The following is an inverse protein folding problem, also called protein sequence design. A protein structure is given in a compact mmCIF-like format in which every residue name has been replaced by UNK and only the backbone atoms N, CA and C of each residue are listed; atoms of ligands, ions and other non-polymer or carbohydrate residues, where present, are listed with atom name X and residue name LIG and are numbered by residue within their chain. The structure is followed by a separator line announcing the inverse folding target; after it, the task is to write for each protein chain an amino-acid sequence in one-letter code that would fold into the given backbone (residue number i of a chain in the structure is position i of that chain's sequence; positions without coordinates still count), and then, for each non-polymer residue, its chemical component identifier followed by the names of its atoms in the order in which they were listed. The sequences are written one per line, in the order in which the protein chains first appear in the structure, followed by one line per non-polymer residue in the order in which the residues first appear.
data_IF_864128708533
#
_entry.id   IF_864128708533
#
_cell.length_a   1.000
_cell.length_b   1.000
_cell.length_c   1.000
_cell.angle_alpha   90.00
_cell.angle_beta   90.00
_cell.angle_gamma   90.00
#
_symmetry.space_group_name_H-M   'P 1'
#
loop_
_entity.id
_entity.type
_entity.pdbx_description
1 polymer ?
#
# COMPACT_ATOMS: atom_id res chain seq x y z
N UNK A 1 -6.08 8.52 -10.15
CA UNK A 1 -6.70 8.06 -8.65
C UNK A 1 -5.42 7.61 -7.55
N UNK A 2 -5.72 7.69 -6.38
CA UNK A 2 -4.95 7.48 -5.33
C UNK A 2 -5.52 5.97 -4.59
N UNK A 3 -4.36 4.96 -4.33
CA UNK A 3 -4.62 3.58 -4.42
C UNK A 3 -3.98 3.35 -3.12
N UNK A 4 -4.85 2.47 -1.81
CA UNK A 4 -4.26 1.81 -0.98
C UNK A 4 -3.38 0.60 -0.98
N UNK A 5 -2.52 0.14 -0.39
CA UNK A 5 -2.24 -1.26 -0.18
C UNK A 5 -1.85 -1.86 1.39
N UNK A 6 -2.53 -2.45 2.11
CA UNK A 6 -2.84 -2.96 3.08
C UNK A 6 -2.12 -4.66 2.87
N UNK A 7 -0.91 -4.60 3.84
CA UNK A 7 0.04 -5.46 3.76
C UNK A 7 0.91 -5.80 2.42
N UNK A 8 1.95 -5.67 2.96
CA UNK A 8 3.44 -5.15 1.93
C UNK A 8 4.09 -6.90 2.02
N UNK A 9 3.83 -7.88 2.01
CA UNK A 9 4.02 -9.35 1.94
C UNK A 9 4.48 -9.54 0.58
N UNK A 10 4.59 -10.56 -0.06
CA UNK A 10 4.65 -10.76 -1.27
C UNK A 10 3.56 -10.33 -2.06
N UNK A 11 2.31 -10.73 -2.22
CA UNK A 11 1.49 -9.77 -2.88
C UNK A 11 1.24 -8.06 -2.55
N UNK A 12 1.55 -7.90 -1.53
CA UNK A 12 1.33 -6.62 -1.54
C UNK A 12 2.37 -5.40 -2.11
N UNK A 13 3.64 -6.27 -2.01
CA UNK A 13 5.13 -5.54 -2.57
C UNK A 13 4.87 -5.52 -4.21
N UNK A 14 3.86 -6.72 -4.67
CA UNK A 14 3.56 -6.46 -6.65
C UNK A 14 2.42 -5.89 -7.15
N UNK A 15 1.40 -5.24 -5.89
CA UNK A 15 0.79 -4.52 -6.26
C UNK A 15 1.30 -2.80 -6.18
N UNK A 16 2.26 -2.62 -5.14
CA UNK A 16 2.97 -1.76 -5.32
C UNK A 16 3.77 -1.70 -6.46
N UNK A 17 4.66 -2.28 -6.72
CA UNK A 17 5.74 -1.79 -8.10
C UNK A 17 4.16 -1.99 -9.35
N UNK A 18 3.10 -2.56 -9.38
CA UNK A 18 2.48 -2.48 -10.78
C UNK A 18 1.78 -1.02 -10.32
N UNK A 19 1.32 -0.73 -9.47
CA UNK A 19 0.46 1.02 -9.35
C UNK A 19 1.66 1.84 -9.14
N UNK A 20 2.50 1.77 -9.13
CA UNK A 20 3.48 3.31 -9.01
C UNK A 20 3.73 3.00 -10.63
N UNK A 21 3.60 2.00 -11.43
CA UNK A 21 3.98 2.11 -13.53
C UNK A 21 2.67 2.63 -13.88
N UNK A 22 1.73 2.40 -13.20
CA UNK A 22 0.09 2.51 -14.02
C UNK A 22 -0.10 4.37 -14.13
N UNK A 23 -0.08 5.07 -15.19
CA UNK A 23 -0.07 6.52 -15.31
C UNK A 23 -1.46 7.17 -14.29
N UNK A 24 -2.83 5.90 -14.56
CA UNK A 24 -3.50 6.94 -13.50
C UNK A 24 -4.01 6.42 -12.41
N UNK A 25 -2.57 5.93 -11.77
CA UNK A 25 -2.70 6.22 -10.22
C UNK A 25 -1.92 7.52 -10.35
N UNK A 26 -1.85 8.25 -9.14
CA UNK A 26 -1.43 9.21 -8.83
C UNK A 26 -0.15 9.08 -7.69
N UNK A 27 -0.52 8.42 -6.79
CA UNK A 27 -0.07 8.03 -5.57
C UNK A 27 -0.70 6.66 -5.18
N UNK A 28 0.39 5.91 -4.45
CA UNK A 28 0.49 4.41 -3.63
C UNK A 28 0.55 4.67 -2.24
N UNK A 29 -0.41 4.47 -1.44
CA UNK A 29 -0.54 4.48 -0.11
C UNK A 29 -0.07 3.17 0.55
N UNK A 30 0.81 2.72 1.24
CA UNK A 30 1.01 1.39 2.11
C UNK A 30 0.78 1.56 3.37
N UNK A 31 0.49 0.58 3.74
CA UNK A 31 0.27 0.46 5.34
C UNK A 31 0.81 -0.92 5.35
N UNK A 32 1.88 -1.54 6.77
CA UNK A 32 2.03 -3.00 7.18
C UNK A 32 2.61 -2.63 8.73
N UNK A 33 1.79 -4.28 9.53
CA UNK A 33 2.24 -4.14 10.45
C UNK A 33 3.63 -3.85 10.90
N UNK A 34 4.56 -4.73 10.24
CA UNK A 34 5.80 -4.26 10.00
C UNK A 34 6.48 -3.41 9.10
N UNK A 35 6.39 -2.15 10.12
CA UNK A 35 6.97 -0.87 9.54
C UNK A 35 7.91 -0.94 8.57
N UNK A 36 9.47 -1.63 8.65
CA UNK A 36 10.12 -1.75 7.91
C UNK A 36 9.89 -2.44 6.52
N UNK A 37 8.90 -2.84 6.24
CA UNK A 37 8.43 -3.70 4.74
C UNK A 37 8.27 -2.28 4.38
N UNK A 38 7.11 -1.72 4.79
CA UNK A 38 6.25 0.04 4.06
C UNK A 38 7.81 0.72 3.25
N UNK A 39 8.43 0.86 4.28
CA UNK A 39 9.82 2.14 4.89
C UNK A 39 10.50 1.69 2.94
N UNK A 40 11.02 0.20 3.11
CA UNK A 40 11.65 -0.23 2.22
C UNK A 40 10.90 -0.51 0.75
N UNK A 41 9.67 -0.24 0.68
CA UNK A 41 9.27 -0.21 -0.44
C UNK A 41 8.94 1.62 -1.24
N UNK A 42 8.67 2.47 0.19
CA UNK A 42 9.26 3.73 0.10
C UNK A 42 10.56 4.23 -0.66
N UNK A 43 11.30 3.64 -0.11
CA UNK A 43 13.15 3.89 -0.67
C UNK A 43 12.75 3.17 -2.04
N UNK A 44 12.66 2.26 -2.27
CA UNK A 44 12.61 1.71 -3.63
C UNK A 44 11.62 1.83 -4.72
N UNK A 45 10.68 2.73 -4.63
CA UNK A 45 9.83 3.50 -5.84
C UNK A 45 9.25 5.17 -5.01
N UNK A 46 10.13 5.79 -4.77
CA UNK A 46 10.21 7.16 -4.07
C UNK A 46 8.53 7.88 -3.99
N UNK A 47 8.92 9.03 -4.03
CA UNK A 47 7.38 9.88 -3.70
C UNK A 47 6.65 9.70 -4.45
N UNK A 48 6.19 8.99 -4.99
CA UNK A 48 4.63 8.35 -5.46
C UNK A 48 4.48 7.13 -4.50
N UNK A 49 5.45 6.86 -3.62
CA UNK A 49 4.63 5.76 -2.44
C UNK A 49 4.26 6.44 -1.16
N UNK A 50 3.03 6.46 -0.47
CA UNK A 50 3.16 6.91 1.09
C UNK A 50 2.70 6.18 1.66
N UNK A 51 3.98 6.06 2.93
CA UNK A 51 3.66 4.81 4.18
C UNK A 51 2.76 5.43 5.08
N UNK A 52 1.50 4.87 5.48
CA UNK A 52 0.50 5.85 6.42
C UNK A 52 1.12 4.86 7.87
N UNK A 53 0.19 5.98 8.98
CA UNK A 53 0.62 5.43 10.34
C UNK A 53 -0.27 4.76 10.98
N UNK A 54 -1.33 4.18 10.32
CA UNK A 54 -2.72 3.26 10.54
C UNK A 54 -3.00 3.29 8.99
N UNK A 55 -3.82 1.70 9.36
CA UNK A 55 -5.12 1.33 8.26
C UNK A 55 -6.05 2.34 8.32
N UNK A 56 -6.46 3.36 8.97
CA UNK A 56 -7.84 4.04 9.26
C UNK A 56 -6.99 5.45 8.44
N UNK A 57 -6.44 5.97 8.26
CA UNK A 57 -5.24 7.14 7.25
C UNK A 57 -5.25 6.51 6.19
N UNK A 58 -4.81 5.17 5.90
CA UNK A 58 -4.92 4.95 4.84
C UNK A 58 -6.30 4.78 3.99
N UNK A 59 -6.84 4.36 4.73
CA UNK A 59 -8.43 4.00 4.23
C UNK A 59 -9.34 5.21 3.79
N UNK A 60 -9.28 6.19 5.11
CA UNK A 60 -9.45 7.57 4.62
C UNK A 60 -8.92 8.54 3.51
N UNK A 61 -7.94 8.56 2.81
CA UNK A 61 -7.32 9.21 2.09
C UNK A 61 -7.67 8.17 -0.12
N UNK A 62 -7.68 7.27 0.51
CA UNK A 62 -7.81 6.42 -1.18
C UNK A 62 -8.73 6.06 -1.64
N UNK A 63 -9.10 6.02 -3.08
CA UNK A 63 -10.30 5.59 -3.86
C UNK A 63 -10.65 4.19 -3.67
N UNK A 64 -9.35 3.20 -3.97
CA UNK A 64 -9.44 1.89 -3.77
C UNK A 64 -8.53 1.10 -2.99
N UNK A 65 -8.95 0.36 -2.26
CA UNK A 65 -7.88 -0.53 -1.40
C UNK A 65 -7.59 -2.13 -2.04
N UNK A 66 -6.44 -2.43 -2.31
CA UNK A 66 -6.23 -3.41 -2.26
C UNK A 66 -5.74 -4.30 -0.57
N UNK A 67 -6.33 -4.79 -0.19
CA UNK A 67 -6.27 -6.04 1.07
C UNK A 67 -5.27 -7.08 0.82
N UNK A 68 -3.69 -6.88 0.58
CA UNK A 68 -2.96 -8.02 0.63
C UNK A 68 -2.33 -8.67 2.33
N UNK A 69 -3.47 -8.89 2.75
CA UNK A 69 -3.22 -10.05 4.14
C UNK A 69 -3.13 -10.82 4.35
N UNK A 70 -2.94 -12.22 5.18
CA UNK A 70 -3.52 -13.30 4.99
C UNK A 70 -4.98 -13.62 5.29
N UNK A 71 -5.52 -14.52 4.59
CA UNK A 71 -6.97 -14.71 4.24
C UNK A 71 -7.65 -14.50 5.21
N UNK A 72 -7.08 -14.84 6.72
CA UNK A 72 -8.19 -14.78 7.95
C UNK A 72 -8.36 -13.52 8.36
N UNK A 73 -7.68 -13.05 7.68
CA UNK A 73 -7.75 -11.53 8.52
C UNK A 73 -8.14 -10.05 7.63
N UNK A 74 -8.53 -10.71 6.12
CA UNK A 74 -9.86 -10.07 5.28
C UNK A 74 -11.04 -9.42 5.42
N UNK A 75 -11.60 -10.36 7.03
CA UNK A 75 -12.92 -9.71 7.21
C UNK A 75 -12.92 -8.62 8.49
N UNK A 76 -11.81 -8.19 9.04
CA UNK A 76 -11.61 -7.67 10.24
C UNK A 76 -11.45 -6.24 9.70
#
# INVERSE_FOLDING_TARGET
MDVGVIGIGTMGRNHVRVYSELKDVGKVYIYDVNGDAATRMREQHGEGVIVCDSMDSLIGTVDAVSICAPTKYHFE
#
